data_IF_902469647545
#
_entry.id   IF_902469647545
#
_cell.length_a   1.000
_cell.length_b   1.000
_cell.length_c   1.000
_cell.angle_alpha   90.00
_cell.angle_beta   90.00
_cell.angle_gamma   90.00
#
_symmetry.space_group_name_H-M   'P 1'
#
loop_
_entity.id
_entity.type
_entity.pdbx_description
1 polymer ?
#
# COMPACT_ATOMS: atom_id res chain seq x y z
N UNK A 1 16.68 -15.44 15.83
CA UNK A 1 15.83 -16.16 15.04
C UNK A 1 14.68 -14.80 15.03
N UNK A 2 14.06 -15.07 13.72
CA UNK A 2 13.22 -14.09 13.24
C UNK A 2 12.02 -14.21 13.68
N UNK A 3 10.91 -13.62 14.09
CA UNK A 3 9.75 -13.97 14.28
C UNK A 3 8.66 -12.95 13.03
N UNK A 4 8.59 -14.18 12.29
CA UNK A 4 8.05 -13.49 11.10
C UNK A 4 6.58 -13.34 11.04
N UNK A 5 6.13 -13.47 12.09
CA UNK A 5 4.31 -13.34 12.50
C UNK A 5 4.66 -12.20 12.49
N UNK A 6 5.11 -11.55 13.46
CA UNK A 6 5.36 -9.66 13.60
C UNK A 6 5.94 -8.95 12.72
N UNK A 7 5.97 -9.50 11.19
CA UNK A 7 6.22 -8.70 10.36
C UNK A 7 4.71 -8.95 9.38
N UNK A 8 4.12 -9.43 9.65
CA UNK A 8 3.11 -9.36 8.68
C UNK A 8 2.24 -8.38 8.76
N UNK A 9 2.12 -7.96 9.54
CA UNK A 9 1.37 -6.17 10.26
C UNK A 9 2.18 -5.24 10.51
N UNK A 10 1.94 -3.94 10.65
CA UNK A 10 2.67 -2.37 10.94
C UNK A 10 2.85 -2.52 12.49
N UNK A 11 4.16 -2.77 13.00
CA UNK A 11 4.11 -2.97 14.61
C UNK A 11 4.23 -1.52 14.96
N UNK A 12 3.51 -1.63 16.48
CA UNK A 12 3.33 -0.29 17.46
C UNK A 12 5.20 -0.38 17.98
N UNK A 13 6.20 -1.44 18.28
CA UNK A 13 7.08 -1.37 18.90
C UNK A 13 8.24 -1.47 17.81
N UNK A 14 7.99 -0.99 15.89
CA UNK A 14 8.52 -1.14 15.03
C UNK A 14 9.60 -2.30 14.87
N UNK A 15 9.07 -3.50 15.66
CA UNK A 15 9.97 -5.03 15.43
C UNK A 15 10.08 -5.39 13.93
N UNK A 16 8.80 -5.45 12.79
CA UNK A 16 8.55 -5.38 11.59
C UNK A 16 9.97 -4.72 10.71
N UNK A 17 10.20 -2.92 11.27
CA UNK A 17 10.97 -1.98 10.54
C UNK A 17 12.30 -2.62 11.25
N UNK A 18 12.85 -3.27 12.10
CA UNK A 18 14.50 -3.13 12.71
C UNK A 18 14.19 -4.61 12.23
N UNK A 19 13.77 -5.66 11.89
CA UNK A 19 13.68 -7.07 10.93
C UNK A 19 14.61 -6.66 9.57
N UNK A 20 13.10 -6.11 9.00
CA UNK A 20 13.42 -5.04 7.52
C UNK A 20 14.66 -4.76 7.58
N UNK A 21 15.29 -4.19 8.19
CA UNK A 21 16.61 -3.39 8.57
C UNK A 21 17.56 -4.35 8.55
N UNK A 22 17.88 -5.43 9.25
CA UNK A 22 18.73 -5.98 9.54
C UNK A 22 18.65 -7.11 8.27
N UNK A 23 17.89 -7.54 7.59
CA UNK A 23 17.52 -8.22 6.36
C UNK A 23 18.29 -7.05 4.92
N UNK A 24 18.38 -5.82 5.24
CA UNK A 24 19.03 -5.24 4.34
C UNK A 24 20.32 -4.64 4.11
N UNK A 25 21.16 -5.54 4.16
CA UNK A 25 22.67 -5.70 4.08
C UNK A 25 23.21 -5.58 2.66
N UNK A 26 21.98 -5.61 1.83
CA UNK A 26 22.40 -5.40 0.40
C UNK A 26 21.96 -4.76 -0.30
N UNK A 27 21.56 -3.52 -1.06
CA UNK A 27 21.91 -2.62 -2.07
C UNK A 27 19.96 -2.53 -2.77
N UNK A 28 19.34 -2.92 -2.06
CA UNK A 28 18.02 -3.14 -2.87
C UNK A 28 16.67 -1.85 -2.43
N UNK A 29 16.90 -1.37 -1.28
CA UNK A 29 16.20 -0.49 -0.67
C UNK A 29 16.11 1.44 -0.60
N UNK A 30 17.17 1.82 -1.40
CA UNK A 30 17.33 3.17 -1.59
C UNK A 30 17.19 3.55 -2.90
N UNK A 31 16.70 3.90 -3.74
CA UNK A 31 16.89 4.34 -5.16
C UNK A 31 18.02 5.54 -4.74
N UNK A 32 19.20 5.61 -5.41
CA UNK A 32 20.05 6.80 -5.50
C UNK A 32 19.17 7.29 -6.26
N UNK A 33 18.56 8.52 -5.11
CA UNK A 33 17.64 9.34 -6.46
C UNK A 33 18.87 10.83 -7.14
N UNK A 34 18.45 9.64 -8.72
CA UNK A 34 19.82 10.43 -9.65
C UNK A 34 19.29 12.37 -9.44
N UNK A 35 20.82 12.60 -9.57
CA UNK A 35 21.28 13.93 -10.19
C UNK A 35 19.70 15.24 -10.56
N UNK A 36 19.39 14.31 -11.52
CA UNK A 36 18.06 15.08 -12.49
C UNK A 36 17.07 15.43 -11.87
N UNK A 37 16.64 14.88 -10.61
CA UNK A 37 15.31 15.19 -10.17
C UNK A 37 15.12 16.27 -9.59
N UNK A 38 13.85 16.72 -9.95
CA UNK A 38 13.61 18.40 -9.21
C UNK A 38 12.84 18.06 -7.93
N UNK A 39 13.51 18.17 -6.90
CA UNK A 39 12.61 18.44 -5.38
C UNK A 39 11.76 20.02 -5.10
N UNK A 40 10.64 19.52 -4.81
CA UNK A 40 9.74 20.27 -4.66
C UNK A 40 9.33 20.50 -2.95
N UNK A 41 9.15 20.21 -2.44
CA UNK A 41 9.67 19.89 -0.68
C UNK A 41 10.02 18.45 -0.57
N UNK A 42 9.80 18.35 0.76
CA UNK A 42 10.26 17.00 1.91
C UNK A 42 9.00 17.09 3.02
N UNK A 43 9.17 15.70 3.36
CA UNK A 43 8.38 15.53 4.19
C UNK A 43 8.84 14.46 5.14
N UNK A 44 8.03 13.75 6.37
CA UNK A 44 8.50 12.92 7.31
C UNK A 44 9.96 13.38 7.53
N UNK A 45 9.90 14.71 8.50
CA UNK A 45 11.47 14.92 8.95
C UNK A 45 12.32 15.18 7.78
N UNK A 46 12.05 15.54 6.66
CA UNK A 46 12.80 15.15 5.24
C UNK A 46 13.33 13.84 4.67
N UNK A 47 13.02 13.02 5.60
CA UNK A 47 13.16 11.55 4.90
C UNK A 47 12.52 11.19 3.98
N UNK A 48 11.54 11.88 3.10
CA UNK A 48 10.80 12.11 2.09
C UNK A 48 10.78 13.38 0.99
N UNK A 49 11.31 12.66 0.11
CA UNK A 49 11.47 14.08 -1.08
C UNK A 49 10.10 13.96 -2.44
N UNK A 50 9.25 14.94 -2.55
CA UNK A 50 8.19 15.30 -3.18
C UNK A 50 8.87 15.89 -4.35
N UNK A 51 8.92 15.34 -5.95
CA UNK A 51 9.09 16.55 -6.75
C UNK A 51 9.02 15.98 -7.93
N UNK A 52 9.54 15.85 -9.21
CA UNK A 52 9.23 15.51 -10.48
C UNK A 52 10.99 14.90 -10.25
N UNK A 53 10.02 13.45 -10.97
CA UNK A 53 11.53 12.54 -11.31
C UNK A 53 11.38 11.98 -12.80
N UNK A 54 12.67 12.72 -13.32
CA UNK A 54 13.01 12.64 -14.35
C UNK A 54 13.97 11.37 -14.85
N UNK A 55 12.64 10.31 -15.34
CA UNK A 55 13.40 9.08 -15.58
C UNK A 55 11.83 8.88 -16.83
N UNK A 56 12.71 7.45 -17.54
CA UNK A 56 11.58 6.94 -18.62
C UNK A 56 10.93 6.19 -17.34
N UNK A 57 10.03 7.02 -16.60
CA UNK A 57 9.15 6.17 -15.86
C UNK A 57 8.18 5.53 -17.50
N UNK A 58 7.73 4.36 -16.85
CA UNK A 58 6.96 3.37 -18.18
C UNK A 58 5.74 3.75 -18.93
N UNK A 59 4.97 5.08 -17.53
CA UNK A 59 4.01 5.84 -18.06
C UNK A 59 4.63 7.28 -19.54
N UNK A 60 6.04 7.45 -19.78
CA UNK A 60 6.69 8.40 -20.38
C UNK A 60 5.46 8.56 -21.61
N UNK A 61 5.00 10.36 -21.52
CA UNK A 61 4.20 10.61 -22.47
C UNK A 61 2.67 10.35 -22.40
N UNK A 62 2.66 9.80 -20.82
CA UNK A 62 0.58 9.42 -20.39
C UNK A 62 0.40 10.45 -19.45
N UNK A 63 1.47 11.00 -18.80
CA UNK A 63 1.27 12.30 -17.49
C UNK A 63 2.15 13.18 -17.72
N UNK A 64 1.43 14.27 -17.23
CA UNK A 64 1.68 15.67 -17.08
C UNK A 64 2.22 15.48 -15.70
N UNK A 65 3.55 16.39 -15.19
CA UNK A 65 3.82 16.24 -14.08
C UNK A 65 2.77 17.57 -13.25
N UNK A 66 2.45 17.21 -12.00
CA UNK A 66 1.54 18.30 -10.94
C UNK A 66 2.76 19.35 -10.56
N UNK A 67 2.02 20.44 -10.25
CA UNK A 67 2.80 21.64 -9.22
C UNK A 67 2.68 21.12 -8.01
N UNK A 68 3.23 21.63 -6.99
CA UNK A 68 3.48 21.39 -5.59
C UNK A 68 1.87 21.72 -4.93
N UNK A 69 1.56 20.36 -4.47
CA UNK A 69 0.52 19.90 -4.47
C UNK A 69 -0.30 20.15 -2.59
N UNK A 70 -1.43 20.91 -2.72
CA UNK A 70 -2.02 20.63 -1.28
C UNK A 70 -2.69 19.82 -0.83
N UNK A 71 -3.13 19.03 -1.63
CA UNK A 71 -3.46 17.51 -1.44
C UNK A 71 -2.29 16.52 -1.32
N UNK A 72 -1.22 16.41 -1.38
CA UNK A 72 0.40 15.43 -0.78
C UNK A 72 0.11 15.99 0.42
N UNK A 73 0.06 17.41 1.18
CA UNK A 73 0.06 18.02 2.25
C UNK A 73 -1.02 17.42 3.28
N UNK A 74 -2.49 17.00 2.74
CA UNK A 74 -3.36 16.89 3.35
C UNK A 74 -3.40 15.58 3.17
N UNK A 75 -3.06 14.72 2.42
CA UNK A 75 -3.10 12.95 2.58
C UNK A 75 -2.09 12.58 3.65
N UNK A 76 -0.88 13.58 4.05
CA UNK A 76 -0.02 13.13 4.83
C UNK A 76 -0.35 13.46 6.20
N UNK A 77 -1.16 14.38 6.53
CA UNK A 77 -1.26 14.47 7.50
C UNK A 77 -2.93 13.25 7.88
N UNK A 78 -3.46 12.59 7.13
CA UNK A 78 -4.22 11.23 7.12
C UNK A 78 -3.05 10.24 7.29
N UNK A 79 -2.01 9.80 6.75
CA UNK A 79 -1.22 9.21 7.15
C UNK A 79 -0.64 9.23 8.81
N UNK A 80 -0.44 10.20 9.14
CA UNK A 80 -0.41 10.81 10.56
C UNK A 80 -0.82 10.50 11.70
N UNK A 81 -2.31 10.37 11.44
CA UNK A 81 -3.03 9.27 12.03
C UNK A 81 -3.11 8.31 12.62
N UNK A 82 -2.24 7.85 11.66
CA UNK A 82 -1.67 6.14 12.06
C UNK A 82 -0.21 5.88 12.44
N UNK A 83 0.05 5.77 13.63
CA UNK A 83 1.31 5.92 14.36
C UNK A 83 2.00 5.01 14.09
N UNK A 84 1.92 3.98 13.63
CA UNK A 84 2.88 2.99 12.66
C UNK A 84 3.26 2.95 11.56
N UNK A 85 2.16 3.98 10.91
CA UNK A 85 2.31 4.33 9.00
C UNK A 85 3.50 5.54 9.19
N UNK A 86 3.71 6.45 9.99
CA UNK A 86 4.62 7.77 10.14
C UNK A 86 6.01 7.29 10.20
N UNK A 87 6.12 6.05 10.68
CA UNK A 87 7.68 5.60 10.81
C UNK A 87 7.63 4.84 10.03
N UNK A 88 7.04 4.03 9.32
CA UNK A 88 7.03 2.89 8.05
C UNK A 88 7.35 3.14 7.00
N UNK A 89 6.24 4.54 6.50
CA UNK A 89 6.00 5.15 5.35
C UNK A 89 7.79 5.57 4.68
N UNK A 90 8.33 6.58 5.66
CA UNK A 90 9.62 7.29 5.37
C UNK A 90 10.73 5.73 5.13
N UNK A 91 10.68 4.92 5.82
CA UNK A 91 11.25 3.60 5.86
C UNK A 91 10.94 2.98 4.27
N UNK A 92 10.09 3.20 3.66
CA UNK A 92 10.05 2.31 2.45
C UNK A 92 10.06 3.10 1.00
N UNK A 93 9.69 4.34 1.39
CA UNK A 93 9.60 5.41 0.34
C UNK A 93 10.48 6.57 0.99
N UNK A 94 11.25 6.52 -0.51
CA UNK A 94 11.90 8.22 -0.60
C UNK A 94 11.68 9.11 -1.29
N UNK A 95 10.99 8.68 -2.23
CA UNK A 95 10.28 9.98 -3.17
C UNK A 95 8.83 9.83 -3.98
N UNK A 96 8.35 10.52 -4.01
CA UNK A 96 7.37 11.00 -4.15
C UNK A 96 6.84 11.99 -5.49
N UNK A 97 6.42 10.98 -6.85
CA UNK A 97 6.24 11.34 -7.79
C UNK A 97 4.97 11.77 -8.31
N UNK A 98 4.92 13.03 -8.20
CA UNK A 98 3.06 13.77 -8.36
C UNK A 98 2.87 13.71 -9.90
N UNK A 99 1.45 12.95 -10.38
CA UNK A 99 1.12 12.91 -11.89
C UNK A 99 0.09 13.40 -11.96
N UNK A 100 -0.23 13.85 -13.14
CA UNK A 100 -1.96 14.08 -13.63
C UNK A 100 -1.74 13.36 -15.12
N UNK A 101 -2.52 12.31 -14.99
CA UNK A 101 -3.40 11.27 -16.25
C UNK A 101 -3.93 12.41 -16.80
N UNK A 102 -4.16 12.15 -17.99
CA UNK A 102 -4.08 12.93 -19.19
C UNK A 102 -5.95 12.44 -19.31
N UNK A 103 -6.55 11.30 -19.20
CA UNK A 103 -7.71 10.78 -19.44
C UNK A 103 -8.75 10.88 -17.82
N UNK A 104 -8.06 11.23 -16.95
CA UNK A 104 -8.27 11.26 -15.53
C UNK A 104 -9.11 12.29 -14.68
N UNK A 105 -9.05 13.41 -16.24
CA UNK A 105 -10.00 14.75 -16.06
C UNK A 105 -11.37 14.57 -15.43
N UNK A 106 -12.10 13.57 -16.08
CA UNK A 106 -13.58 13.47 -15.11
C UNK A 106 -13.58 12.41 -13.91
N UNK A 107 -12.75 12.10 -13.06
CA UNK A 107 -12.72 10.85 -12.12
C UNK A 107 -12.20 11.49 -10.70
N UNK A 108 -13.02 12.46 -10.19
CA UNK A 108 -12.50 12.96 -8.70
C UNK A 108 -12.41 12.71 -7.30
N UNK A 109 -13.00 11.13 -7.43
CA UNK A 109 -12.75 10.37 -6.52
C UNK A 109 -12.30 9.28 -6.48
N UNK A 110 -11.08 9.47 -7.14
CA UNK A 110 -10.20 8.36 -7.38
C UNK A 110 -8.26 8.86 -7.10
N UNK A 111 -7.44 8.31 -7.05
CA UNK A 111 -6.10 7.76 -7.48
C UNK A 111 -5.63 6.71 -8.30
N UNK A 112 -4.84 7.18 -9.32
CA UNK A 112 -4.04 6.65 -9.67
C UNK A 112 -2.45 5.93 -9.16
N UNK A 113 -1.81 5.04 -8.90
CA UNK A 113 -0.37 4.56 -8.60
C UNK A 113 0.22 3.64 -8.69
N UNK A 114 1.29 3.55 -8.66
CA UNK A 114 2.44 2.90 -9.13
C UNK A 114 3.71 2.70 -8.14
N UNK A 115 4.28 1.85 -7.77
CA UNK A 115 5.78 1.40 -7.79
C UNK A 115 6.40 0.52 -8.48
N UNK A 116 7.53 0.63 -8.70
CA UNK A 116 8.68 -0.61 -9.11
C UNK A 116 9.40 -0.85 -8.79
N UNK A 117 9.89 -2.27 -8.90
CA UNK A 117 10.48 -3.43 -7.85
C UNK A 117 12.23 -3.21 -8.18
N UNK A 118 12.61 -1.97 -9.75
CA UNK A 118 13.81 -1.88 -9.74
C UNK A 118 14.36 -0.57 -9.65
N UNK A 119 12.93 0.43 -8.95
CA UNK A 119 13.56 1.93 -8.46
C UNK A 119 12.73 2.04 -7.35
N UNK A 120 13.16 0.91 -6.17
CA UNK A 120 12.87 0.71 -4.77
C UNK A 120 12.62 1.98 -4.23
N UNK A 121 11.42 2.68 -3.49
CA UNK A 121 11.08 3.44 -2.75
C UNK A 121 10.95 5.09 -3.67
N UNK A 122 10.75 4.34 -4.63
CA UNK A 122 9.90 5.79 -5.37
C UNK A 122 8.33 5.18 -5.82
N UNK A 123 7.64 6.33 -5.69
CA UNK A 123 6.43 5.86 -6.18
C UNK A 123 5.41 6.98 -6.82
N UNK A 124 5.01 6.54 -7.49
CA UNK A 124 3.93 7.92 -8.68
C UNK A 124 2.17 7.79 -7.88
N UNK A 125 1.86 8.90 -8.15
CA UNK A 125 0.61 8.80 -7.86
C UNK A 125 0.01 10.54 -8.43
N UNK A 126 -1.18 10.25 -8.73
CA UNK A 126 -2.23 11.07 -8.92
C UNK A 126 -2.36 11.99 -7.90
N UNK A 127 -2.87 13.32 -7.75
CA UNK A 127 -3.30 14.58 -6.56
C UNK A 127 -4.49 14.26 -7.03
N UNK A 128 -5.46 14.16 -7.29
CA UNK A 128 -6.96 14.83 -6.92
C UNK A 128 -7.67 15.32 -6.14
N UNK A 129 -7.34 14.20 -5.18
CA UNK A 129 -8.40 14.36 -3.57
C UNK A 129 -7.29 14.17 -2.63
N UNK A 130 -7.28 13.89 -1.46
CA UNK A 130 -6.57 14.09 -0.39
C UNK A 130 -6.30 12.51 0.07
N UNK A 131 -7.96 12.16 0.63
CA UNK A 131 -8.38 10.87 1.14
C UNK A 131 -7.47 9.62 0.07
N UNK A 132 -8.11 9.62 -1.52
CA UNK A 132 -7.36 8.53 -2.18
C UNK A 132 -6.09 8.34 -2.38
N UNK A 133 -5.74 9.79 -2.27
CA UNK A 133 -4.20 10.44 -2.26
C UNK A 133 -3.15 9.03 -1.12
N UNK A 134 -4.09 9.41 0.01
CA UNK A 134 -3.59 8.67 1.49
C UNK A 134 -3.89 7.01 1.26
N UNK A 135 -4.85 6.96 0.56
CA UNK A 135 -5.31 5.18 0.53
C UNK A 135 -3.86 5.21 -0.42
N UNK A 136 -3.56 5.99 -1.63
CA UNK A 136 -2.40 5.14 -2.74
C UNK A 136 -0.94 5.43 -2.20
N UNK A 137 -1.02 6.33 -1.36
CA UNK A 137 0.55 6.11 -0.61
C UNK A 137 0.38 4.91 0.17
N UNK A 138 -0.17 4.67 0.97
CA UNK A 138 -0.23 3.00 2.04
C UNK A 138 -0.17 2.40 1.18
N UNK A 139 -0.93 2.51 -0.11
CA UNK A 139 -1.32 0.92 -0.78
C UNK A 139 0.78 0.53 -1.87
N UNK A 140 0.89 1.61 -1.65
CA UNK A 140 2.34 1.48 -3.02
C UNK A 140 3.27 1.28 -1.98
N UNK A 141 3.40 1.83 -0.70
CA UNK A 141 4.27 1.37 0.92
C UNK A 141 4.01 -0.11 0.94
N UNK A 142 2.79 -0.49 1.22
CA UNK A 142 2.44 -1.76 1.10
C UNK A 142 3.23 -2.91 0.14
N UNK A 143 2.81 -2.43 -1.16
CA UNK A 143 3.89 -3.43 -2.29
C UNK A 143 5.28 -3.30 -1.84
N UNK A 144 6.05 -2.07 -1.52
CA UNK A 144 7.43 -2.10 -1.42
C UNK A 144 7.62 -2.39 -0.51
N UNK A 145 6.88 -2.76 1.13
CA UNK A 145 7.10 -3.75 2.02
C UNK A 145 7.45 -5.46 1.53
N UNK A 146 6.07 -5.82 0.74
CA UNK A 146 6.93 -7.10 0.31
C UNK A 146 7.79 -7.29 -0.66
N UNK A 147 8.26 -6.29 -1.85
CA UNK A 147 8.97 -6.59 -2.32
C UNK A 147 10.45 -6.48 -1.26
N UNK A 148 10.76 -5.72 -0.50
CA UNK A 148 11.49 -5.76 0.36
C UNK A 148 11.86 -7.42 1.09
N UNK A 149 10.63 -8.03 1.29
CA UNK A 149 10.95 -9.43 1.70
C UNK A 149 11.15 -10.28 0.65
N UNK A 150 11.18 -10.14 -0.76
CA UNK A 150 11.32 -11.00 -1.79
C UNK A 150 10.24 -11.83 -2.53
N UNK A 151 8.66 -11.04 -1.70
CA UNK A 151 7.92 -11.42 -2.17
C UNK A 151 7.89 -10.28 -3.48
N UNK A 152 7.57 -10.84 -4.79
CA UNK A 152 7.37 -10.25 -6.18
C UNK A 152 5.41 -10.58 -6.48
N UNK A 153 5.24 -9.34 -7.40
CA UNK A 153 3.73 -9.86 -7.83
C UNK A 153 3.47 -11.35 -9.09
N UNK A 154 4.83 -11.84 -9.11
CA UNK A 154 4.73 -13.17 -10.20
C UNK A 154 6.01 -14.35 -9.31
N UNK A 155 6.28 -13.63 -8.39
CA UNK A 155 7.20 -15.07 -7.32
C UNK A 155 7.48 -14.37 -5.78
N UNK A 156 7.16 -15.52 -5.08
CA UNK A 156 7.52 -15.45 -3.81
C UNK A 156 7.89 -17.36 -3.36
N UNK A 157 8.64 -17.68 -3.85
CA UNK A 157 9.05 -19.07 -3.72
C UNK A 157 9.54 -19.41 -2.15
N UNK A 158 10.32 -18.22 -1.65
CA UNK A 158 10.58 -18.80 -0.49
C UNK A 158 9.42 -18.79 0.01
N UNK A 159 8.29 -17.97 0.19
CA UNK A 159 7.14 -18.00 1.36
C UNK A 159 5.91 -18.42 0.87
N UNK A 160 5.98 -18.92 -0.37
CA UNK A 160 4.79 -19.66 -0.76
C UNK A 160 5.08 -20.58 -2.03
N UNK A 161 4.50 -21.98 -2.07
CA UNK A 161 4.77 -23.33 -2.58
C UNK A 161 3.99 -23.38 -3.99
N UNK A 162 2.76 -22.37 -4.26
CA UNK A 162 1.90 -22.02 -4.95
C UNK A 162 2.99 -22.09 -6.56
N UNK A 163 2.63 -22.95 -7.90
CA UNK A 163 3.48 -22.57 -8.47
C UNK A 163 2.74 -21.34 -9.44
N UNK A 164 3.93 -20.48 -9.61
CA UNK A 164 3.90 -19.58 -10.80
C UNK A 164 2.70 -18.83 -11.76
N UNK A 165 2.33 -20.47 -12.20
CA UNK A 165 1.80 -20.74 -13.27
C UNK A 165 0.19 -20.75 -12.73
N UNK A 166 0.02 -21.38 -11.69
CA UNK A 166 -1.43 -21.21 -11.10
C UNK A 166 -1.97 -20.03 -11.02
N UNK A 167 -3.23 -20.07 -11.22
CA UNK A 167 -3.82 -18.97 -11.80
C UNK A 167 -5.12 -18.97 -10.31
N UNK A 168 -5.40 -18.00 -10.00
CA UNK A 168 -6.47 -17.68 -8.72
C UNK A 168 -7.56 -16.39 -9.09
N UNK A 169 -8.04 -16.29 -8.61
CA UNK A 169 -9.45 -15.30 -8.64
C UNK A 169 -8.30 -14.01 -8.11
N UNK A 170 -8.40 -12.66 -8.48
CA UNK A 170 -8.34 -11.47 -7.85
C UNK A 170 -9.74 -10.41 -7.60
N UNK A 171 -10.35 -10.30 -6.46
CA UNK A 171 -11.56 -9.46 -6.02
C UNK A 171 -11.13 -7.91 -6.51
N UNK A 172 -10.06 -7.42 -6.62
CA UNK A 172 -9.70 -6.09 -6.91
C UNK A 172 -9.43 -6.16 -8.46
N UNK A 173 -8.82 -7.12 -9.06
CA UNK A 173 -8.86 -6.60 -11.03
C UNK A 173 -9.84 -7.45 -11.62
N UNK A 174 -10.63 -8.09 -10.79
CA UNK A 174 -11.47 -8.80 -11.66
C UNK A 174 -11.35 -10.13 -12.54
N UNK A 175 -10.16 -10.78 -12.30
CA UNK A 175 -9.72 -11.66 -12.95
C UNK A 175 -8.40 -12.66 -12.74
N UNK A 176 -7.85 -13.57 -13.07
CA UNK A 176 -7.76 -14.30 -12.53
C UNK A 176 -5.78 -14.10 -12.43
N UNK A 177 -5.19 -14.34 -11.42
CA UNK A 177 -3.56 -14.21 -11.34
C UNK A 177 -2.86 -14.93 -10.53
N UNK A 178 -1.39 -14.89 -10.70
CA UNK A 178 -0.76 -15.72 -9.92
C UNK A 178 -0.60 -15.69 -8.52
N UNK A 179 -0.87 -16.53 -7.84
CA UNK A 179 -1.24 -16.56 -5.61
C UNK A 179 -0.18 -15.06 -5.59
N UNK A 180 0.84 -15.17 -5.45
CA UNK A 180 1.67 -14.39 -5.22
C UNK A 180 0.80 -12.75 -5.35
N UNK A 181 0.33 -12.14 -7.08
CA UNK A 181 0.18 -11.04 -7.22
C UNK A 181 -1.65 -11.19 -6.18
N UNK A 182 -2.14 -11.83 -6.02
CA UNK A 182 -3.44 -12.41 -5.00
C UNK A 182 -3.09 -11.89 -3.48
N UNK A 183 -1.76 -12.51 -3.19
CA UNK A 183 -1.36 -11.98 -2.04
C UNK A 183 -0.98 -10.18 -1.86
N UNK A 184 -0.22 -9.79 -3.19
CA UNK A 184 -0.24 -8.45 -2.76
C UNK A 184 -1.46 -7.49 -3.12
N UNK A 185 -2.54 -7.80 -3.98
CA UNK A 185 -3.76 -7.14 -3.77
C UNK A 185 -4.80 -7.20 -2.86
N UNK A 186 -4.23 -8.45 -1.74
CA UNK A 186 -4.90 -8.69 -0.43
C UNK A 186 -4.34 -7.84 0.58
N UNK A 187 -2.90 -7.85 0.38
CA UNK A 187 -1.92 -7.15 1.48
C UNK A 187 -1.95 -6.02 1.35
N UNK A 188 -2.25 -4.98 0.43
CA UNK A 188 -1.66 -3.78 -0.21
C UNK A 188 -3.72 -3.11 0.09
N UNK A 189 -4.65 -3.70 -0.20
CA UNK A 189 -5.73 -3.24 0.15
C UNK A 189 -6.42 -3.64 1.58
N UNK A 190 -5.93 -4.63 2.57
CA UNK A 190 -5.93 -4.49 3.97
C UNK A 190 -5.35 -2.90 4.69
N UNK A 191 -4.22 -3.03 4.25
CA UNK A 191 -3.49 -1.27 4.99
C UNK A 191 -4.74 -0.32 4.29
N UNK A 192 -5.32 -0.30 3.16
CA UNK A 192 -6.03 0.97 3.16
C UNK A 192 -7.39 0.56 3.49
N UNK A 193 -7.92 -0.27 3.76
CA UNK A 193 -9.08 -0.80 5.01
C UNK A 193 -8.33 -0.44 6.15
N UNK A 194 -7.41 -0.67 6.52
CA UNK A 194 -7.34 -0.50 7.86
C UNK A 194 -6.99 1.22 8.02
N UNK A 195 -6.39 2.11 7.29
CA UNK A 195 -6.60 3.63 7.58
C UNK A 195 -7.56 3.90 7.46
N UNK A 196 -8.81 3.93 6.34
CA UNK A 196 -9.85 4.24 6.15
C UNK A 196 -10.45 4.24 7.25
N UNK A 197 -10.31 2.87 7.87
CA UNK A 197 -11.46 2.86 9.12
C UNK A 197 -10.69 3.31 10.37
N UNK A 198 -9.78 4.33 10.54
CA UNK A 198 -9.38 5.33 11.65
C UNK A 198 -9.58 6.81 10.82
N UNK A 199 -10.02 6.90 9.89
CA UNK A 199 -10.15 8.66 9.56
C UNK A 199 -11.44 8.37 9.57
N UNK A 200 -11.80 7.41 9.20
CA UNK A 200 -13.52 7.40 9.36
C UNK A 200 -14.12 7.72 11.00
N UNK A 201 -13.28 7.26 12.04
CA UNK A 201 -13.82 6.89 13.09
C UNK A 201 -13.40 8.53 13.57
N UNK A 202 -12.12 8.98 13.03
CA UNK A 202 -11.49 10.18 13.74
C UNK A 202 -12.26 11.79 13.08
N UNK A 203 -12.70 11.13 12.23
CA UNK A 203 -13.67 12.33 11.11
C UNK A 203 -15.13 12.24 11.03
N UNK A 204 -15.54 11.97 11.96
CA UNK A 204 -17.25 11.77 11.90
C UNK A 204 -17.96 13.14 11.02
N UNK A 205 -17.28 14.04 11.13
CA UNK A 205 -17.85 15.43 10.62
C UNK A 205 -17.47 15.49 9.05
N UNK A 206 -16.52 15.57 9.12
CA UNK A 206 -15.79 15.49 7.63
C UNK A 206 -16.87 15.46 6.39
N UNK A 207 -16.79 16.64 6.10
CA UNK A 207 -17.37 17.23 4.36
C UNK A 207 -17.67 16.17 3.53
N UNK A 208 -16.79 15.10 3.55
CA UNK A 208 -16.65 14.12 2.14
C UNK A 208 -17.27 12.93 3.14
N UNK A 209 -17.28 12.55 4.37
CA UNK A 209 -17.50 11.36 5.16
C UNK A 209 -18.52 10.57 4.48
N UNK A 210 -19.63 10.65 3.78
CA UNK A 210 -20.56 9.60 3.33
C UNK A 210 -19.78 8.96 2.11
N UNK A 211 -19.00 9.77 1.25
CA UNK A 211 -18.19 9.31 0.20
C UNK A 211 -17.18 8.34 0.94
N UNK A 212 -16.80 8.85 1.76
CA UNK A 212 -15.51 7.99 2.15
C UNK A 212 -16.34 6.22 2.35
N UNK A 213 -16.95 6.40 3.16
CA UNK A 213 -18.23 5.61 3.95
C UNK A 213 -18.47 4.90 2.82
N UNK A 214 -18.77 5.43 1.48
CA UNK A 214 -19.12 4.48 0.38
C UNK A 214 -18.45 3.25 -0.30
N UNK A 215 -16.20 4.37 -0.71
CA UNK A 215 -15.46 3.80 -1.11
C UNK A 215 -14.94 2.60 0.06
N UNK A 216 -15.06 2.99 1.42
CA UNK A 216 -14.58 2.05 2.14
C UNK A 216 -15.35 0.48 2.38
N UNK A 217 -16.44 0.51 1.98
CA UNK A 217 -17.78 -0.29 2.28
C UNK A 217 -17.25 -1.20 0.93
N UNK A 218 -17.02 -0.92 -0.02
CA UNK A 218 -16.98 -0.97 -1.71
C UNK A 218 -15.13 -2.01 -1.48
N UNK A 219 -14.49 -1.40 -0.78
CA UNK A 219 -13.26 -2.08 -0.11
C UNK A 219 -13.00 -3.38 0.29
N UNK A 220 -14.23 -3.20 1.70
CA UNK A 220 -14.24 -4.44 2.55
C UNK A 220 -15.03 -5.01 1.96
N UNK A 221 -15.84 -5.20 0.88
CA UNK A 221 -16.77 -6.16 0.02
C UNK A 221 -15.05 -7.02 -0.85
N UNK A 222 -14.81 -5.94 -1.47
CA UNK A 222 -13.33 -6.88 -1.75
C UNK A 222 -12.94 -7.79 -1.10
N UNK A 223 -12.37 -6.91 -0.24
CA UNK A 223 -11.32 -7.92 0.96
C UNK A 223 -12.06 -8.51 1.32
N UNK A 224 -13.55 -9.05 1.69
CA UNK A 224 -13.74 -10.60 2.42
C UNK A 224 -13.61 -11.74 0.92
N UNK A 225 -13.93 -11.24 -0.25
CA UNK A 225 -13.78 -11.75 -1.14
C UNK A 225 -12.47 -12.54 -1.26
N UNK A 226 -11.34 -11.55 -1.16
CA UNK A 226 -10.14 -11.84 -1.33
C UNK A 226 -9.42 -12.67 -0.34
N UNK A 227 -9.99 -12.68 0.86
CA UNK A 227 -9.63 -13.26 2.52
C UNK A 227 -9.94 -14.63 2.14
N UNK A 228 -11.40 -14.77 1.72
CA UNK A 228 -11.54 -16.44 1.14
C UNK A 228 -10.99 -17.19 0.20
N UNK A 229 -10.46 -16.21 -1.07
CA UNK A 229 -9.48 -17.30 -1.92
C UNK A 229 -8.14 -17.96 -1.09
N UNK A 230 -7.16 -16.80 -0.15
CA UNK A 230 -6.09 -16.94 0.56
C UNK A 230 -6.13 -18.07 1.02
N UNK A 231 -7.53 -17.47 1.84
CA UNK A 231 -7.46 -19.24 2.65
C UNK A 231 -7.62 -20.63 2.60
N UNK A 232 -8.43 -20.54 1.01
CA UNK A 232 -8.98 -21.69 0.27
C UNK A 232 -7.58 -22.19 -0.13
N UNK A 233 -6.32 -21.54 -0.83
CA UNK A 233 -5.98 -21.58 -1.80
C UNK A 233 -4.15 -21.20 -1.48
N UNK A 234 -3.93 -20.59 -0.52
CA UNK A 234 -2.56 -20.28 -0.40
C UNK A 234 -1.93 -21.34 0.40
N UNK A 235 -0.50 -22.01 -0.25
CA UNK A 235 0.31 -22.72 0.26
C UNK A 235 1.40 -22.59 0.77
N UNK A 236 1.47 -21.94 2.19
CA UNK A 236 3.00 -21.44 2.66
C UNK A 236 4.15 -22.50 2.53
N UNK A 237 5.11 -21.65 2.37
CA UNK A 237 6.10 -22.89 3.17
C UNK A 237 6.71 -22.99 4.41
N UNK A 238 7.38 -23.70 4.61
CA UNK A 238 7.67 -23.84 6.31
C UNK A 238 7.89 -22.42 6.64
N UNK A 239 8.58 -21.26 5.99
CA UNK A 239 9.17 -20.47 6.46
C UNK A 239 8.26 -19.21 6.41
N UNK A 240 7.38 -18.98 5.65
CA UNK A 240 6.77 -18.09 5.01
C UNK A 240 5.05 -18.60 5.87
N UNK A 241 5.12 -19.45 6.26
CA UNK A 241 3.80 -20.05 7.49
C UNK A 241 3.14 -19.32 8.17
N UNK A 242 4.59 -18.68 9.06
CA UNK A 242 3.80 -17.52 10.36
C UNK A 242 3.69 -16.37 9.90
N UNK A 243 4.37 -16.10 8.86
CA UNK A 243 3.82 -14.41 8.30
C UNK A 243 2.33 -14.52 7.22
N UNK A 244 2.39 -15.71 6.69
CA UNK A 244 0.99 -15.89 6.16
C UNK A 244 -0.31 -15.85 7.02
N UNK A 245 -0.17 -16.75 8.16
CA UNK A 245 -1.46 -16.85 9.24
C UNK A 245 -1.14 -15.73 10.32
N UNK A 246 -0.72 -14.74 10.75
CA UNK A 246 -0.17 -13.66 11.10
C UNK A 246 -0.70 -12.63 10.69
N UNK A 247 -0.89 -12.79 9.12
CA UNK A 247 -1.28 -11.19 7.95
C UNK A 247 -3.04 -12.12 7.46
N UNK A 248 -2.86 -13.37 7.56
CA UNK A 248 -4.48 -13.75 7.47
C UNK A 248 -5.33 -13.45 9.05
N UNK A 249 -4.87 -13.51 9.73
CA UNK A 249 -5.47 -13.22 11.68
C UNK A 249 -5.95 -11.62 10.95
N UNK A 250 -4.63 -10.96 11.10
CA UNK A 250 -4.26 -9.20 10.90
C UNK A 250 -5.78 -9.24 10.46
N UNK A 251 -5.80 -9.48 8.75
CA UNK A 251 -6.30 -8.92 7.51
C UNK A 251 -8.27 -9.55 7.97
N UNK A 252 -8.46 -10.59 8.42
CA UNK A 252 -10.00 -11.12 9.20
C UNK A 252 -10.12 -10.19 10.35
N UNK A 253 -9.37 -9.39 11.88
CA UNK A 253 -9.63 -9.01 12.33
C UNK A 253 -9.73 -7.08 11.90
N UNK A 254 -9.04 -6.83 10.95
CA UNK A 254 -9.76 -5.82 9.81
C UNK A 254 -11.13 -6.00 9.24
N UNK A 255 -11.17 -6.82 8.35
CA UNK A 255 -12.53 -6.56 7.78
C UNK A 255 -13.85 -7.00 8.68
N UNK A 256 -13.42 -7.88 9.92
CA UNK A 256 -14.56 -7.79 11.03
C UNK A 256 -14.98 -6.30 11.93
N UNK A 257 -13.81 -5.23 12.12
CA UNK A 257 -13.65 -4.05 12.26
C UNK A 257 -14.39 -3.24 11.31
N UNK A 258 -14.32 -3.63 10.33
CA UNK A 258 -15.28 -2.94 9.06
C UNK A 258 -16.66 -3.14 9.15
N UNK A 259 -17.02 -4.62 9.02
CA UNK A 259 -18.06 -4.83 9.01
C UNK A 259 -18.85 -4.13 10.64
N UNK A 260 -18.08 -4.23 11.50
CA UNK A 260 -18.75 -3.62 13.00
C UNK A 260 -18.92 -2.25 12.78
N UNK A 261 -18.11 -1.19 12.04
CA UNK A 261 -18.60 0.20 11.49
C UNK A 261 -19.94 0.28 10.81
N UNK A 262 -20.28 -0.74 9.62
CA UNK A 262 -21.09 -0.62 8.73
C UNK A 262 -22.16 -1.10 9.22
N UNK A 263 -22.21 -2.36 10.06
CA UNK A 263 -23.71 -2.69 10.93
C UNK A 263 -24.47 -1.74 11.89
N UNK A 264 -25.78 -1.43 11.31
CA UNK A 264 -26.46 -0.16 11.91
C UNK A 264 -26.98 -0.82 13.43
N UNK A 265 -26.74 -0.41 14.34
CA UNK A 265 -26.98 -0.19 15.89
C UNK A 265 -28.47 0.14 16.02
N UNK A 266 -29.23 -0.98 16.24
CA UNK A 266 -30.62 -1.57 16.13
C UNK A 266 -31.02 -0.95 17.66
#
# INVERSE_FOLDING_TARGET
MIAWDKIAFPQPDHYDLEVIKRLKDTSLIRPKVKSTSKVLFTCFDNRVAVGHYHHECPYSGMYNHTPEDVMISKSIDYLLDWPEMKEQFPFFVSFINPIQLEFFESNPFGSSSGCHWDEPGLIYLTTNDPFPLAEAMVHEMAHLKLFSLGITMNSASEWISNPAEAMYYSSIKDTERPMAAVLHAQYSFIHILYLDLILLKKYPTHQDHETWKILTNDTLKRMQTGQEVLERNIKPTKLGEPFIESFLSWSKDTIAKGRAYFTPIH
#
